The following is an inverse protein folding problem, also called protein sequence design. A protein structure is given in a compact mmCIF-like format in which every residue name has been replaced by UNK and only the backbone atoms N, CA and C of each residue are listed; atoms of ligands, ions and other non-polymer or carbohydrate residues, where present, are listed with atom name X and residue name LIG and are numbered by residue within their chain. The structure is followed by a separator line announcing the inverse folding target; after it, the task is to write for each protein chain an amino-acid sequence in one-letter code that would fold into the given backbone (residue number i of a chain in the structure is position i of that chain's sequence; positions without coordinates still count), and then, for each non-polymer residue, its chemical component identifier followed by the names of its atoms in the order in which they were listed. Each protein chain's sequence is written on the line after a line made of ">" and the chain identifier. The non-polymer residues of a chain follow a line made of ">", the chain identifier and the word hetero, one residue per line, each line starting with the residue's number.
data_IF_657630848834
#
_entry.id   IF_657630848834
#
_cell.length_a   1.000
_cell.length_b   1.000
_cell.length_c   1.000
_cell.angle_alpha   90.00
_cell.angle_beta   90.00
_cell.angle_gamma   90.00
#
_symmetry.space_group_name_H-M   'P 1'
#
loop_
_entity.id
_entity.type
_entity.pdbx_description
1 polymer ?
#
# COMPACT_ATOMS: atom_id res chain seq x y z
N UNK A 1 -15.13 6.77 18.75
CA UNK A 1 -14.89 5.35 19.23
C UNK A 1 -14.47 4.70 17.72
N UNK A 2 -14.95 5.10 16.53
CA UNK A 2 -14.52 4.44 15.36
C UNK A 2 -13.33 4.68 14.97
N UNK A 3 -12.53 5.74 15.21
CA UNK A 3 -11.12 5.88 14.74
C UNK A 3 -10.27 4.85 15.87
N UNK A 4 -10.79 4.43 16.95
CA UNK A 4 -10.15 3.27 17.58
C UNK A 4 -10.42 1.80 17.15
N UNK A 5 -11.32 1.69 16.60
CA UNK A 5 -11.70 0.43 15.87
C UNK A 5 -10.95 0.62 14.90
N UNK A 6 -10.45 1.13 13.52
CA UNK A 6 -9.72 1.75 12.88
C UNK A 6 -8.81 1.07 13.57
N UNK A 7 -8.11 1.77 14.09
CA UNK A 7 -6.72 1.48 14.72
C UNK A 7 -6.60 -0.09 15.15
N UNK A 8 -7.62 -0.60 15.99
CA UNK A 8 -7.49 -2.24 15.69
C UNK A 8 -7.53 -2.99 14.48
N UNK A 9 -8.44 -2.39 13.13
CA UNK A 9 -8.22 -3.32 12.10
C UNK A 9 -7.41 -2.94 11.37
N UNK A 10 -6.38 -1.47 11.46
CA UNK A 10 -4.92 -1.17 10.82
C UNK A 10 -4.20 -2.38 11.50
N UNK A 11 -3.90 -2.56 12.71
CA UNK A 11 -2.81 -3.70 13.09
C UNK A 11 -3.50 -5.13 13.09
N UNK A 12 -4.62 -5.54 13.01
CA UNK A 12 -4.54 -6.84 12.58
C UNK A 12 -4.75 -7.18 11.02
N UNK A 13 -5.64 -6.35 10.40
CA UNK A 13 -4.90 -6.32 9.01
C UNK A 13 -3.82 -6.51 8.38
N UNK A 14 -2.60 -5.53 8.83
CA UNK A 14 -1.06 -5.73 8.89
C UNK A 14 -0.64 -6.95 9.20
N UNK A 15 -1.23 -7.24 10.07
CA UNK A 15 -0.62 -9.18 10.44
C UNK A 15 -1.26 -10.16 9.90
N UNK A 16 -2.40 -9.85 9.25
CA UNK A 16 -3.17 -11.14 8.12
C UNK A 16 -2.70 -10.49 6.85
N UNK A 17 -2.39 -9.80 7.00
CA UNK A 17 -1.75 -9.38 5.26
C UNK A 17 0.17 -9.95 5.21
N UNK A 18 0.51 -9.20 6.31
CA UNK A 18 1.36 -10.41 6.31
C UNK A 18 1.79 -11.71 6.69
N UNK A 19 0.80 -11.77 7.13
CA UNK A 19 1.05 -13.81 7.28
C UNK A 19 0.43 -14.49 5.89
N UNK A 20 -0.74 -13.84 5.32
CA UNK A 20 -0.77 -13.92 3.52
C UNK A 20 0.37 -13.86 2.81
N UNK A 21 1.12 -12.72 2.75
CA UNK A 21 2.62 -12.62 2.18
C UNK A 21 3.43 -13.96 2.12
N UNK A 22 3.57 -13.79 3.73
CA UNK A 22 4.80 -15.04 4.39
C UNK A 22 4.42 -16.44 2.44
N UNK A 23 3.08 -16.75 3.66
CA UNK A 23 2.84 -18.00 3.16
C UNK A 23 1.76 -18.22 1.23
N UNK A 24 2.31 -16.73 0.72
CA UNK A 24 2.07 -16.56 -0.62
C UNK A 24 3.65 -17.10 -1.02
N UNK A 25 4.57 -16.16 -0.63
CA UNK A 25 5.65 -16.97 -0.46
C UNK A 25 6.50 -18.66 -0.67
N UNK A 26 5.78 -19.18 0.12
CA UNK A 26 5.86 -20.41 0.89
C UNK A 26 5.14 -21.13 -0.22
N UNK A 27 4.04 -21.22 -0.84
CA UNK A 27 3.03 -21.53 -1.66
C UNK A 27 3.69 -21.76 -3.04
N UNK A 28 4.39 -20.05 -3.60
CA UNK A 28 4.00 -20.14 -4.87
C UNK A 28 5.74 -19.54 -5.25
N UNK A 29 6.57 -19.70 -4.48
CA UNK A 29 7.67 -19.04 -4.88
C UNK A 29 9.39 -19.75 -4.31
N UNK A 30 9.00 -20.42 -3.03
CA UNK A 30 9.81 -21.52 -2.79
C UNK A 30 10.08 -22.62 -2.86
N UNK A 31 8.65 -23.23 -3.40
CA UNK A 31 8.53 -24.80 -4.30
C UNK A 31 8.96 -25.45 -2.57
N UNK A 32 7.63 -27.09 -2.80
CA UNK A 32 7.04 -27.71 -1.91
C UNK A 32 8.56 -28.38 -0.83
N UNK A 33 9.51 -28.33 -1.37
CA UNK A 33 10.99 -29.07 -1.12
C UNK A 33 11.62 -29.00 0.19
N UNK A 34 11.41 -27.70 0.76
CA UNK A 34 12.32 -27.11 1.75
C UNK A 34 11.73 -26.93 3.26
N UNK A 35 10.73 -27.20 3.66
CA UNK A 35 9.47 -26.82 4.92
C UNK A 35 9.79 -27.71 6.12
N UNK A 36 10.26 -27.46 7.12
CA UNK A 36 10.53 -27.54 7.89
C UNK A 36 8.58 -27.79 8.87
N UNK A 37 7.98 -28.92 9.52
CA UNK A 37 6.67 -28.04 10.07
C UNK A 37 6.52 -27.16 11.34
N UNK A 38 7.72 -26.90 11.72
CA UNK A 38 7.98 -26.04 13.02
C UNK A 38 7.79 -24.20 12.56
N UNK A 39 8.36 -24.20 11.57
CA UNK A 39 8.33 -22.94 10.26
C UNK A 39 6.95 -22.54 9.77
N UNK A 40 5.95 -23.54 9.65
CA UNK A 40 4.73 -22.99 9.34
C UNK A 40 3.81 -22.47 10.43
N UNK A 41 4.29 -22.57 12.00
CA UNK A 41 3.36 -22.15 13.40
C UNK A 41 4.08 -20.89 13.90
N UNK A 42 5.59 -20.79 13.55
CA UNK A 42 6.34 -20.04 14.22
C UNK A 42 5.92 -18.76 13.65
N UNK A 43 4.58 -18.35 14.44
CA UNK A 43 3.96 -16.59 13.95
C UNK A 43 4.57 -15.34 14.91
N UNK A 44 5.15 -15.73 16.08
CA UNK A 44 5.50 -14.52 16.95
C UNK A 44 6.63 -14.39 16.61
N UNK A 45 7.48 -15.24 15.51
CA UNK A 45 8.81 -15.24 14.92
C UNK A 45 8.81 -14.50 13.67
N UNK A 46 8.21 -14.38 12.86
CA UNK A 46 7.67 -14.35 11.45
C UNK A 46 7.13 -12.87 11.19
N UNK A 47 6.08 -12.73 11.63
CA UNK A 47 5.00 -11.40 11.79
C UNK A 47 6.20 -10.08 11.64
N UNK A 48 6.70 -10.19 12.91
CA UNK A 48 7.76 -9.03 13.55
C UNK A 48 8.43 -8.90 12.13
N UNK A 49 9.01 -10.03 11.95
CA UNK A 49 10.46 -9.53 10.82
C UNK A 49 10.14 -9.40 9.33
N UNK A 50 8.82 -9.83 8.93
CA UNK A 50 8.20 -9.75 7.98
C UNK A 50 7.56 -7.98 7.85
N UNK A 51 6.85 -7.63 8.97
CA UNK A 51 6.51 -6.22 8.99
C UNK A 51 7.46 -5.59 8.83
N UNK A 52 8.99 -5.70 9.59
CA UNK A 52 9.89 -4.72 9.37
C UNK A 52 10.42 -4.56 8.03
N UNK A 53 10.61 -5.75 7.20
CA UNK A 53 11.12 -5.76 5.84
C UNK A 53 10.29 -5.16 5.12
N UNK A 54 8.67 -4.53 5.40
CA UNK A 54 7.71 -3.82 4.46
C UNK A 54 8.54 -2.35 4.65
N UNK A 55 8.25 -1.98 5.95
CA UNK A 55 8.82 -0.69 6.33
C UNK A 55 10.56 -0.36 6.25
N UNK A 56 11.36 -1.20 5.74
CA UNK A 56 13.02 -1.30 5.39
C UNK A 56 13.14 -1.49 3.78
N UNK A 57 11.96 -1.72 2.92
CA UNK A 57 12.14 -2.14 1.90
C UNK A 57 12.99 -0.79 0.99
N UNK A 58 13.07 0.33 1.54
CA UNK A 58 14.18 1.24 0.65
C UNK A 58 15.09 1.82 0.79
N UNK A 59 15.40 0.67 2.21
CA UNK A 59 16.59 1.42 3.28
C UNK A 59 16.86 2.43 4.71
N UNK A 60 15.40 2.57 4.80
CA UNK A 60 15.42 3.14 5.80
C UNK A 60 14.09 3.56 6.60
N UNK A 61 13.88 2.36 7.61
CA UNK A 61 13.12 1.75 8.52
C UNK A 61 12.29 3.58 9.26
N UNK A 62 13.02 4.49 9.36
CA UNK A 62 12.17 5.35 10.41
C UNK A 62 11.38 6.10 8.83
N UNK A 63 11.56 6.37 7.52
CA UNK A 63 11.29 7.08 6.67
C UNK A 63 10.08 5.79 5.79
N UNK A 64 10.35 4.95 6.27
CA UNK A 64 9.43 4.11 5.99
C UNK A 64 8.13 4.28 6.56
N UNK A 65 8.56 3.74 7.99
CA UNK A 65 7.52 4.10 9.04
C UNK A 65 6.76 5.31 9.03
N UNK A 66 7.15 6.69 8.89
CA UNK A 66 6.72 7.80 8.83
C UNK A 66 5.95 7.99 7.12
N UNK A 67 6.55 7.56 6.59
CA UNK A 67 5.50 6.88 4.69
C UNK A 67 4.73 6.65 5.16
N UNK A 68 4.31 4.74 6.01
CA UNK A 68 3.20 3.96 6.00
C UNK A 68 1.86 5.29 7.19
N UNK A 69 2.77 5.66 7.68
CA UNK A 69 1.67 6.26 9.00
C UNK A 69 1.17 7.10 8.60
N UNK A 70 1.56 8.28 7.12
CA UNK A 70 1.34 9.29 6.78
C UNK A 70 0.06 8.95 5.85
N UNK A 71 0.72 7.81 4.78
CA UNK A 71 -0.39 7.01 3.76
C UNK A 71 -1.52 6.54 4.28
N UNK A 72 -1.24 5.84 5.29
CA UNK A 72 -2.62 4.86 5.92
C UNK A 72 -3.47 6.67 6.63
N UNK A 73 -2.29 7.40 7.37
CA UNK A 73 -3.81 8.28 8.17
C UNK A 73 -4.36 9.03 6.76
N UNK A 74 -4.06 9.38 5.71
CA UNK A 74 -4.39 10.43 4.63
C UNK A 74 -4.99 9.08 3.87
N UNK A 75 -4.99 7.95 3.57
CA UNK A 75 -6.26 6.96 3.00
C UNK A 75 -7.24 6.94 4.06
N UNK A 76 -7.32 6.80 5.42
CA UNK A 76 -8.36 6.97 6.82
C UNK A 76 -9.20 8.37 6.55
N UNK A 77 -8.63 9.45 6.19
CA UNK A 77 -9.24 10.74 5.99
C UNK A 77 -10.06 10.34 4.65
N UNK A 78 -9.37 10.34 3.31
CA UNK A 78 -10.06 10.21 2.53
C UNK A 78 -11.64 8.96 2.25
N UNK A 79 -11.53 7.99 3.60
CA UNK A 79 -12.66 7.12 3.48
C UNK A 79 -13.40 7.79 4.49
N UNK A 80 -13.60 8.65 5.01
CA UNK A 80 -14.38 9.94 5.58
C UNK A 80 -14.98 10.60 4.43
N UNK A 81 -14.34 10.81 3.84
CA UNK A 81 -14.70 12.17 2.80
C UNK A 81 -15.78 11.16 1.76
N UNK A 82 -16.19 9.56 1.97
CA UNK A 82 -17.26 8.93 1.11
C UNK A 82 -18.53 9.60 2.15
N UNK A 83 -18.56 9.89 3.61
CA UNK A 83 -19.57 10.25 4.45
C UNK A 83 -19.76 11.95 3.92
N UNK A 84 -19.21 12.76 2.95
CA UNK A 84 -19.37 14.27 3.24
C UNK A 84 -20.09 14.28 2.16
N UNK A 85 -19.56 13.65 0.66
CA UNK A 85 -20.43 13.72 -0.76
C UNK A 85 -21.64 12.61 -0.59
N UNK A 86 -22.12 11.61 -0.09
CA UNK A 86 -22.85 10.60 0.44
C UNK A 86 -23.36 11.32 2.13
N UNK A 87 -24.59 12.04 1.94
CA UNK A 87 -25.33 12.37 3.36
C UNK A 87 -26.28 11.68 3.70
N UNK A 88 -26.88 10.34 4.42
CA UNK A 88 -25.10 11.02 5.71
C UNK A 88 -24.47 9.38 5.91
N UNK A 89 -23.31 9.71 6.22
CA UNK A 89 -22.16 9.36 6.37
C UNK A 89 -22.73 7.69 6.55
N UNK A 90 -21.97 6.95 6.26
CA UNK A 90 -22.01 5.58 5.86
C UNK A 90 -23.43 5.02 5.62
N UNK A 91 -24.31 5.68 5.11
CA UNK A 91 -25.51 5.14 4.57
C UNK A 91 -25.59 4.23 3.25
N UNK A 92 -25.86 3.15 2.59
CA UNK A 92 -25.84 2.86 1.64
C UNK A 92 -26.04 4.01 0.53
N UNK A 93 -24.79 4.35 -0.08
CA UNK A 93 -25.23 6.13 -0.85
C UNK A 93 -23.88 5.69 -1.65
N UNK A 94 -23.88 6.26 -2.63
CA UNK A 94 -22.81 5.81 -3.98
C UNK A 94 -21.39 6.45 -3.05
N UNK A 95 -21.19 7.23 -2.39
CA UNK A 95 -19.97 8.12 -2.21
C UNK A 95 -19.53 7.25 -1.43
N UNK A 96 -20.07 6.22 -0.53
CA UNK A 96 -19.28 5.74 0.81
C UNK A 96 -18.55 4.48 -0.27
N UNK A 97 -19.51 3.54 -0.98
CA UNK A 97 -18.70 2.77 -2.20
C UNK A 97 -17.91 2.87 -2.81
N UNK A 98 -17.39 4.08 -3.22
CA UNK A 98 -16.92 4.30 -4.22
C UNK A 98 -15.26 4.87 -3.16
N UNK A 99 -15.42 5.51 -2.48
CA UNK A 99 -14.37 6.05 -1.61
C UNK A 99 -14.05 4.81 -0.66
N UNK A 100 -14.43 3.83 -0.55
CA UNK A 100 -14.06 2.33 -0.16
C UNK A 100 -13.48 1.41 -0.67
N UNK A 101 -13.88 1.41 -1.69
CA UNK A 101 -13.49 0.51 -3.09
C UNK A 101 -12.25 0.38 -2.91
N UNK A 102 -11.72 -0.49 -3.79
CA UNK A 102 -10.54 -0.79 -4.37
C UNK A 102 -10.06 -0.03 -5.27
N UNK A 103 -10.89 0.30 -6.45
CA UNK A 103 -10.68 1.10 -7.27
C UNK A 103 -9.05 2.55 -6.40
N UNK A 104 -9.92 3.42 -5.78
CA UNK A 104 -8.91 4.39 -5.09
C UNK A 104 -7.40 3.71 -5.35
N UNK A 105 -7.18 2.95 -3.94
CA UNK A 105 -6.04 1.89 -3.98
C UNK A 105 -5.49 1.48 -5.31
N UNK A 106 -6.04 0.81 -6.31
CA UNK A 106 -5.34 0.79 -7.70
C UNK A 106 -5.36 1.51 -8.64
N UNK A 107 -5.53 2.43 -8.55
CA UNK A 107 -5.56 3.80 -9.15
C UNK A 107 -4.24 4.25 -8.40
N UNK A 108 -4.32 4.56 -7.48
CA UNK A 108 -2.33 4.83 -6.60
C UNK A 108 -1.59 3.85 -6.92
N UNK A 109 -2.13 3.26 -6.88
CA UNK A 109 -0.97 1.43 -7.39
C UNK A 109 -0.65 2.14 -8.88
N UNK A 110 -1.29 1.66 -10.09
CA UNK A 110 -1.24 1.94 -11.05
C UNK A 110 -0.15 3.50 -11.70
N UNK A 111 -0.70 4.40 -10.90
CA UNK A 111 0.35 5.71 -11.03
C UNK A 111 0.87 6.48 -10.56
N UNK A 112 1.24 5.53 -9.43
CA UNK A 112 2.11 5.73 -8.23
C UNK A 112 3.44 6.41 -8.85
N UNK A 113 4.13 5.67 -9.53
CA UNK A 113 5.34 6.46 -10.47
C UNK A 113 5.02 7.34 -10.85
N UNK A 114 4.13 8.13 -11.59
CA UNK A 114 3.73 9.35 -11.96
C UNK A 114 3.50 10.39 -11.40
N UNK A 115 3.04 10.10 -10.46
CA UNK A 115 2.36 10.62 -9.11
C UNK A 115 3.37 11.21 -8.71
N UNK A 116 4.78 10.12 -7.87
CA UNK A 116 5.52 10.56 -7.41
C UNK A 116 6.71 11.60 -7.97
N UNK A 117 6.82 11.61 -9.25
CA UNK A 117 7.13 12.46 -10.44
C UNK A 117 6.69 14.19 -10.66
N UNK A 118 5.91 13.80 -10.54
CA UNK A 118 5.43 14.66 -10.85
C UNK A 118 5.22 16.11 -10.02
N UNK A 119 4.83 15.16 -8.61
CA UNK A 119 5.56 15.99 -7.26
C UNK A 119 6.50 16.48 -7.07
N UNK A 120 7.59 16.19 -7.42
CA UNK A 120 9.06 16.34 -7.30
C UNK A 120 9.48 17.13 -7.96
N UNK A 121 8.36 17.10 -9.48
CA UNK A 121 8.74 18.01 -10.48
C UNK A 121 8.38 19.47 -10.07
N UNK A 122 7.18 19.59 -9.29
CA UNK A 122 6.39 20.39 -9.26
C UNK A 122 7.08 21.16 -8.10
N UNK A 123 7.60 20.23 -6.89
CA UNK A 123 8.48 20.76 -5.99
C UNK A 123 9.84 21.46 -6.04
N UNK A 124 10.44 21.37 -7.45
CA UNK A 124 11.94 21.44 -8.21
C UNK A 124 13.01 20.50 -7.26
N UNK A 125 12.22 19.86 -7.33
CA UNK A 125 13.13 18.31 -5.63
C UNK A 125 13.58 17.23 -6.88
N UNK A 126 15.44 17.13 -7.10
CA UNK A 126 15.30 15.91 -7.77
C UNK A 126 15.18 14.76 -6.95
N UNK A 127 15.32 13.78 -7.27
CA UNK A 127 14.56 12.41 -6.96
C UNK A 127 16.00 11.92 -5.89
N UNK A 128 17.66 12.38 -6.33
CA UNK A 128 18.12 12.24 -5.51
C UNK A 128 18.94 13.48 -4.35
N UNK A 129 18.22 14.37 -4.74
CA UNK A 129 18.20 15.33 -3.60
C UNK A 129 18.80 15.19 -2.35
N UNK A 130 18.59 13.58 -2.04
CA UNK A 130 18.03 13.72 -0.45
C UNK A 130 17.45 14.27 0.50
N UNK A 131 17.16 15.01 -0.49
CA UNK A 131 15.80 16.11 0.73
C UNK A 131 14.79 14.99 1.11
N UNK A 132 13.77 15.59 2.11
CA UNK A 132 12.73 15.21 3.26
C UNK A 132 11.45 14.44 2.05
N UNK A 133 11.41 14.83 1.40
CA UNK A 133 10.52 14.60 0.25
C UNK A 133 10.74 13.51 -0.37
N UNK A 134 12.05 13.72 -1.42
CA UNK A 134 12.49 12.70 -2.35
C UNK A 134 12.17 11.17 -1.50
N UNK A 135 13.05 11.72 -0.31
CA UNK A 135 13.22 10.53 0.66
C UNK A 135 11.81 9.38 0.83
N UNK A 136 10.80 10.65 1.00
CA UNK A 136 9.52 9.88 1.97
C UNK A 136 9.04 9.10 0.48
N UNK A 137 9.03 9.95 -0.83
CA UNK A 137 8.94 9.38 -1.81
C UNK A 137 9.19 8.12 -2.32
N UNK A 138 10.16 7.88 -2.67
CA UNK A 138 10.65 6.71 -2.22
C UNK A 138 10.74 5.38 -2.12
N UNK A 139 9.67 5.87 -0.75
CA UNK A 139 9.44 4.63 0.71
C UNK A 139 7.96 4.17 -0.59
N UNK A 140 8.16 3.53 -1.62
CA UNK A 140 7.31 2.71 -2.43
C UNK A 140 6.43 1.90 -1.65
N UNK A 141 6.99 1.22 -1.23
CA UNK A 141 5.94 0.03 -0.16
C UNK A 141 5.54 0.21 0.64
N UNK A 142 6.42 1.07 1.21
CA UNK A 142 5.20 1.64 2.80
C UNK A 142 3.97 2.43 2.64
N UNK A 143 4.74 3.62 1.64
CA UNK A 143 3.18 4.01 1.45
C UNK A 143 2.06 3.52 0.49
N UNK A 144 2.30 2.85 -0.12
CA UNK A 144 1.14 1.47 -1.05
C UNK A 144 0.64 1.00 0.26
N UNK A 145 1.32 0.42 1.00
CA UNK A 145 1.09 -0.54 2.10
C UNK A 145 0.07 0.17 3.21
N UNK A 146 0.41 1.51 3.21
CA UNK A 146 0.21 1.90 4.43
C UNK A 146 -1.58 2.59 3.87
N UNK A 147 -1.96 3.12 2.07
CA UNK A 147 -3.02 3.10 1.65
C UNK A 147 -3.74 1.95 2.09
N UNK A 148 -3.42 0.85 1.16
CA UNK A 148 -4.07 -0.42 0.83
C UNK A 148 -4.49 -0.93 2.40
N UNK A 149 -3.66 -1.14 3.60
CA UNK A 149 -4.25 -1.74 4.64
C UNK A 149 -5.24 -0.29 5.54
N UNK A 150 -4.77 0.23 5.15
CA UNK A 150 -5.68 1.83 6.33
C UNK A 150 -7.28 1.76 5.06
N UNK A 151 -7.59 1.77 3.60
CA UNK A 151 -8.65 1.40 3.11
C UNK A 151 -9.29 -0.18 3.37
N UNK A 152 -8.70 -1.35 3.95
CA UNK A 152 -9.03 -2.57 4.47
C UNK A 152 -9.55 -2.44 5.89
N UNK A 153 -8.81 -1.75 6.73
CA UNK A 153 -9.10 -1.42 7.98
C UNK A 153 -10.41 -0.64 8.07
N UNK A 154 -10.76 0.84 7.01
CA UNK A 154 -11.72 1.08 7.26
C UNK A 154 -13.05 0.25 6.57
N UNK A 155 -12.81 -0.29 5.61
CA UNK A 155 -13.65 -1.14 5.44
C UNK A 155 -14.47 -2.15 6.40
N UNK A 156 -13.65 -2.76 6.97
CA UNK A 156 -13.68 -3.55 8.19
C UNK A 156 -14.23 -2.53 9.59
N UNK A 157 -13.73 -1.61 9.46
CA UNK A 157 -14.47 -1.02 10.87
C UNK A 157 -16.02 -0.57 10.14
N UNK A 158 -16.24 -0.21 9.10
CA UNK A 158 -17.64 0.18 8.92
C UNK A 158 -18.07 -1.03 8.95
N UNK A 159 -18.24 -1.65 8.28
CA UNK A 159 -18.85 -3.08 8.67
C UNK A 159 -19.01 -3.67 9.72
N UNK A 160 -18.22 -3.73 10.64
CA UNK A 160 -18.07 -4.33 12.15
C UNK A 160 -18.99 -3.34 12.55
N UNK A 161 -18.49 -1.62 12.68
CA UNK A 161 -19.46 -0.74 13.83
C UNK A 161 -20.97 -1.08 13.37
N UNK A 162 -21.48 -1.10 12.22
CA UNK A 162 -23.03 -0.44 11.49
C UNK A 162 -23.38 -1.74 10.71
N UNK A 163 -23.12 -2.24 10.01
CA UNK A 163 -23.51 -2.54 9.41
C UNK A 163 -23.77 -2.24 7.82
N UNK A 164 -23.43 -1.04 7.69
CA UNK A 164 -24.03 -0.18 6.73
C UNK A 164 -24.04 -0.16 5.47
N UNK A 165 -22.61 -1.27 5.10
CA UNK A 165 -22.25 -1.22 3.67
C UNK A 165 -22.51 -3.16 3.62
N UNK A 166 -22.99 -3.28 2.51
CA UNK A 166 -23.41 -4.70 1.86
C UNK A 166 -21.79 -5.40 2.34
N UNK A 167 -22.12 -6.71 3.21
CA UNK A 167 -20.74 -7.82 2.87
C UNK A 167 -20.51 -8.20 1.82
N UNK A 168 -21.26 -8.54 0.72
CA UNK A 168 -20.58 -8.96 -0.41
C UNK A 168 -20.16 -7.61 -1.36
N UNK A 169 -20.30 -6.34 -1.03
CA UNK A 169 -18.92 -5.30 -1.34
C UNK A 169 -17.84 -5.61 -0.54
N UNK A 170 -17.77 -5.55 1.01
CA UNK A 170 -16.68 -5.55 1.77
C UNK A 170 -15.82 -6.57 1.22
N UNK A 171 -15.98 -7.70 1.35
CA UNK A 171 -15.38 -9.25 1.26
C UNK A 171 -14.72 -9.17 -0.20
N UNK A 172 -15.53 -9.18 -1.46
CA UNK A 172 -14.20 -9.10 -2.24
C UNK A 172 -13.43 -8.06 -2.66
N UNK A 173 -13.79 -6.54 -1.62
CA UNK A 173 -13.31 -5.75 -1.54
C UNK A 173 -12.27 -5.73 -1.34
N UNK A 174 -11.96 -6.41 -0.30
CA UNK A 174 -11.12 -6.79 0.91
C UNK A 174 -10.24 -7.86 0.06
N UNK A 175 -10.77 -9.08 -0.55
CA UNK A 175 -9.60 -10.10 -0.81
C UNK A 175 -8.78 -9.34 -2.20
N UNK A 176 -9.79 -8.41 -2.82
CA UNK A 176 -8.95 -7.99 -4.03
C UNK A 176 -7.52 -7.01 -3.71
N UNK A 177 -8.05 -5.89 -2.22
CA UNK A 177 -6.72 -5.35 -1.85
C UNK A 177 -5.93 -6.32 -1.21
N UNK A 178 -5.99 -7.23 -0.53
CA UNK A 178 -5.12 -8.17 0.06
C UNK A 178 -4.13 -8.52 -0.98
N UNK A 179 -4.77 -9.20 -1.94
CA UNK A 179 -4.43 -10.27 -2.82
C UNK A 179 -3.33 -9.14 -3.56
N UNK A 180 -3.46 -7.91 -4.48
CA UNK A 180 -3.15 -6.72 -4.71
C UNK A 180 -1.97 -6.29 -4.06
N UNK A 181 -1.90 -5.82 -2.81
CA UNK A 181 -0.44 -5.74 -1.84
C UNK A 181 0.65 -6.71 -1.88
N UNK A 182 -0.29 -7.78 -1.61
CA UNK A 182 0.86 -9.35 -1.65
C UNK A 182 1.42 -9.71 -2.98
N UNK A 183 1.07 -9.45 -4.18
CA UNK A 183 1.19 -9.60 -5.32
C UNK A 183 2.40 -8.16 -5.63
N UNK A 184 2.31 -7.11 -5.23
CA UNK A 184 3.16 -5.98 -5.10
C UNK A 184 4.23 -6.20 -4.57
N UNK A 185 3.92 -6.64 -2.88
CA UNK A 185 5.24 -6.71 -2.14
C UNK A 185 5.87 -8.04 -2.71
N UNK A 186 5.99 -8.82 -3.19
CA UNK A 186 6.42 -9.88 -4.24
C UNK A 186 6.85 -9.71 -5.62
N UNK A 187 6.91 -8.38 -5.82
CA UNK A 187 7.14 -7.95 -7.15
C UNK A 187 6.28 -8.42 -8.65
N UNK A 188 5.87 -8.95 -8.54
CA UNK A 188 4.43 -9.80 -9.08
C UNK A 188 4.12 -8.78 -10.11
N UNK A 189 3.57 -7.81 -9.30
CA UNK A 189 2.51 -6.47 -10.20
C UNK A 189 3.89 -5.57 -10.16
N UNK A 190 4.03 -5.10 -11.09
CA UNK A 190 4.76 -4.28 -11.89
C UNK A 190 3.55 -3.03 -12.34
N UNK A 191 3.18 -2.44 -12.10
CA UNK A 191 1.97 -1.42 -12.74
C UNK A 191 2.95 -0.04 -12.73
N UNK A 192 3.32 0.73 -13.91
CA UNK A 192 4.16 1.67 -13.89
C UNK A 192 5.27 2.23 -14.25
N UNK A 193 5.57 0.44 -14.68
CA UNK A 193 7.06 0.01 -15.27
C UNK A 193 7.02 1.32 -16.69
N UNK A 194 7.09 2.69 -16.85
CA UNK A 194 7.70 3.60 -17.68
C UNK A 194 9.17 3.67 -17.42
N UNK A 195 9.78 3.24 -18.21
CA UNK A 195 11.43 3.31 -17.68
C UNK A 195 11.25 5.14 -18.05
N UNK A 196 11.92 5.73 -17.32
CA UNK A 196 12.14 7.13 -17.06
C UNK A 196 13.46 6.85 -16.82
N UNK A 197 14.46 5.97 -16.77
CA UNK A 197 15.76 6.06 -17.33
C UNK A 197 16.23 6.28 -18.52
N UNK A 198 15.64 6.38 -19.39
CA UNK A 198 15.76 6.07 -20.66
C UNK A 198 16.06 7.80 -21.45
N UNK A 199 16.22 8.84 -20.61
CA UNK A 199 16.68 10.12 -21.59
C UNK A 199 17.39 10.86 -20.23
N UNK A 200 18.40 10.69 -19.88
CA UNK A 200 19.75 10.75 -19.38
C UNK A 200 20.75 10.17 -20.16
N UNK A 201 20.97 9.41 -20.59
CA UNK A 201 22.06 8.56 -20.90
C UNK A 201 22.07 9.03 -22.44
N UNK A 202 21.35 9.41 -23.52
CA UNK A 202 21.26 10.04 -24.81
C UNK A 202 21.76 11.43 -25.23
N UNK A 203 22.25 11.88 -24.15
CA UNK A 203 22.59 13.70 -24.80
C UNK A 203 24.40 13.95 -24.62
N UNK A 204 24.70 12.65 -24.04
CA UNK A 204 26.36 13.38 -23.20
C UNK A 204 26.46 12.76 -24.61
N UNK A 205 26.19 12.01 -25.54
CA UNK A 205 27.32 11.26 -26.50
C UNK A 205 27.09 11.46 -27.91
N UNK A 206 26.52 12.74 -28.51
CA UNK A 206 26.79 13.43 -29.91
C UNK A 206 28.07 14.45 -30.21
N UNK A 207 29.19 13.92 -30.20
CA UNK A 207 30.09 14.59 -30.99
C UNK A 207 31.12 15.51 -30.68
N UNK A 208 32.06 15.06 -29.75
CA UNK A 208 33.13 15.61 -29.89
C UNK A 208 33.68 14.39 -30.53
N UNK A 209 34.18 15.49 -31.54
CA UNK A 209 35.07 14.59 -32.47
C UNK A 209 35.63 14.99 -33.92
N UNK A 210 36.82 15.88 -33.67
CA UNK A 210 36.98 16.14 -35.34
C UNK A 210 37.07 17.64 -35.77
#
# INVERSE_FOLDING_TARGET
>A
MEFFLYLIYLVITLVVVSLGDYYFGLLHLSGKDTFEKQELTDWARIIPSKIVSIFESAGSLQYGLLAFGLSAFFAYVWTLTGGLIGSPHYTDSFGNYFFLSFIMPVLVLAFYSFISSEILRAARISRNSGSFLARLLNQEIPLLSGIFISVIASNLAVYGLYHEISFLFVLPNVLILMALLILRWNGKVKFGGIRVDREEEEVEDLGEDS
#
